data_IF_058703710791
#
_entry.id   IF_058703710791
#
_cell.length_a   1.000
_cell.length_b   1.000
_cell.length_c   1.000
_cell.angle_alpha   90.00
_cell.angle_beta   90.00
_cell.angle_gamma   90.00
#
_symmetry.space_group_name_H-M   'P 1'
#
loop_
_entity.id
_entity.type
_entity.pdbx_description
1 polymer ?
#
# COMPACT_ATOMS: atom_id res chain seq x y z
N UNK A 1 -17.28 -20.60 22.50
CA UNK A 1 -16.04 -20.47 21.92
C UNK A 1 -15.39 -18.83 21.53
N UNK A 2 -14.74 -18.18 22.62
CA UNK A 2 -14.31 -17.10 21.91
C UNK A 2 -13.51 -16.88 21.11
N UNK A 3 -13.58 -16.43 19.63
CA UNK A 3 -12.97 -16.13 18.26
C UNK A 3 -11.73 -15.70 19.38
N UNK A 4 -10.17 -15.61 19.05
CA UNK A 4 -9.10 -15.00 19.43
C UNK A 4 -9.38 -14.03 18.38
N UNK A 5 -10.08 -12.75 18.54
CA UNK A 5 -10.00 -11.27 17.02
C UNK A 5 -8.67 -10.89 17.69
N UNK A 6 -7.59 -10.89 16.63
CA UNK A 6 -6.51 -9.95 16.73
C UNK A 6 -6.80 -8.73 16.75
N UNK A 7 -6.59 -8.05 17.30
CA UNK A 7 -6.46 -6.55 17.08
C UNK A 7 -6.01 -5.84 16.21
N UNK A 8 -6.02 -6.19 15.03
CA UNK A 8 -5.09 -6.12 14.20
C UNK A 8 -5.63 -4.80 13.07
N UNK A 9 -5.34 -4.13 12.93
CA UNK A 9 -6.26 -2.43 12.11
C UNK A 9 -4.88 -2.62 10.90
N UNK A 10 -5.64 -2.65 9.65
CA UNK A 10 -5.38 -2.73 8.66
C UNK A 10 -5.31 -1.36 7.67
N UNK A 11 -4.99 -1.45 5.98
CA UNK A 11 -4.90 -0.12 5.29
C UNK A 11 -5.25 -0.57 3.92
N UNK A 12 -5.85 -0.35 3.19
CA UNK A 12 -5.89 -0.65 1.88
C UNK A 12 -4.97 0.25 0.52
N UNK A 13 -4.31 -0.27 -0.03
CA UNK A 13 -3.04 0.31 -0.40
C UNK A 13 -3.37 0.07 -1.99
N UNK A 14 -2.81 1.40 -3.19
CA UNK A 14 -2.65 1.47 -4.30
C UNK A 14 -1.37 1.43 -4.34
N UNK A 15 -0.46 0.51 -4.75
CA UNK A 15 0.79 0.03 -5.19
C UNK A 15 1.17 0.10 -6.56
N UNK A 16 2.17 1.00 -7.28
CA UNK A 16 2.96 0.96 -8.26
C UNK A 16 3.15 -0.17 -9.03
N UNK A 17 2.84 -0.76 -10.20
CA UNK A 17 3.78 -1.85 -10.61
C UNK A 17 5.13 -1.95 -10.39
N UNK A 18 6.02 -3.32 -9.74
CA UNK A 18 7.11 -3.27 -9.50
C UNK A 18 8.20 -2.81 -10.81
N UNK A 19 8.03 -2.98 -11.74
CA UNK A 19 8.26 -3.11 -12.60
C UNK A 19 8.55 -1.41 -13.79
N UNK A 20 7.43 -0.79 -13.25
CA UNK A 20 7.22 0.61 -13.78
C UNK A 20 8.41 1.76 -13.72
N UNK A 21 8.05 2.37 -14.59
CA UNK A 21 9.62 3.63 -14.24
C UNK A 21 9.05 4.16 -13.18
N UNK A 22 8.00 4.39 -12.76
CA UNK A 22 7.34 5.44 -11.51
C UNK A 22 7.65 4.43 -10.03
N UNK A 23 7.48 3.26 -9.89
CA UNK A 23 7.93 2.87 -8.99
C UNK A 23 9.11 2.87 -8.60
N UNK A 24 10.37 2.76 -9.94
CA UNK A 24 11.67 2.68 -9.34
C UNK A 24 12.08 3.96 -9.03
N UNK A 25 11.66 5.06 -9.56
CA UNK A 25 11.85 6.21 -9.56
C UNK A 25 11.00 6.91 -8.00
N UNK A 26 9.95 6.40 -7.82
CA UNK A 26 9.89 7.01 -6.28
C UNK A 26 10.51 5.92 -5.09
N UNK A 27 10.46 4.85 -5.30
CA UNK A 27 11.86 3.69 -4.50
C UNK A 27 13.05 4.82 -4.30
N UNK A 28 13.66 4.90 -5.24
CA UNK A 28 14.91 5.63 -4.99
C UNK A 28 14.88 7.18 -4.01
N UNK A 29 13.75 7.59 -4.56
CA UNK A 29 13.20 9.21 -4.07
C UNK A 29 13.22 8.67 -2.39
N UNK A 30 12.21 7.78 -1.93
CA UNK A 30 11.94 6.74 -0.47
C UNK A 30 13.33 6.87 -0.10
N UNK A 31 14.14 5.83 -0.70
CA UNK A 31 15.13 5.66 -0.20
C UNK A 31 16.56 7.02 0.30
N UNK A 32 16.91 7.58 -0.85
CA UNK A 32 17.60 9.01 -0.91
C UNK A 32 17.20 9.83 0.57
N UNK A 33 15.92 9.93 0.69
CA UNK A 33 15.04 10.91 1.58
C UNK A 33 15.74 10.11 3.39
N UNK A 34 15.37 8.95 3.10
CA UNK A 34 15.56 7.74 4.62
C UNK A 34 17.02 7.92 5.31
N UNK A 35 17.96 8.04 3.94
CA UNK A 35 19.41 8.06 4.15
C UNK A 35 19.98 9.46 5.23
N UNK A 36 18.78 10.70 4.94
CA UNK A 36 19.03 11.98 5.28
C UNK A 36 18.43 12.21 6.99
N UNK A 37 18.55 10.91 7.46
CA UNK A 37 17.48 11.23 8.62
C UNK A 37 17.52 9.55 9.25
N UNK A 38 18.56 10.04 10.91
CA UNK A 38 18.68 8.80 11.11
C UNK A 38 18.03 7.52 11.51
N UNK A 39 16.65 8.21 11.91
CA UNK A 39 15.33 6.80 11.93
C UNK A 39 14.10 7.59 11.07
N UNK A 40 14.54 7.41 9.67
CA UNK A 40 13.59 7.09 8.76
C UNK A 40 13.76 5.81 8.05
N UNK A 41 12.24 5.04 8.41
CA UNK A 41 12.26 4.21 7.62
C UNK A 41 11.81 3.89 6.02
N UNK A 42 12.59 2.67 5.85
CA UNK A 42 12.89 3.09 4.42
C UNK A 42 11.20 1.94 4.16
N UNK A 43 9.98 2.15 2.97
CA UNK A 43 9.36 1.83 2.94
C UNK A 43 8.65 1.41 1.22
N UNK A 44 8.04 0.31 0.91
CA UNK A 44 8.14 0.53 -0.59
C UNK A 44 6.60 1.40 -1.31
N UNK A 45 7.11 2.17 -2.46
CA UNK A 45 6.12 3.14 -3.02
C UNK A 45 4.61 2.35 -2.57
N UNK A 46 3.96 3.32 -2.06
CA UNK A 46 2.26 3.00 -1.97
C UNK A 46 1.13 4.55 -1.94
N UNK A 47 0.19 4.27 -2.22
CA UNK A 47 -0.96 5.31 -1.62
C UNK A 47 -2.04 4.37 -1.17
N UNK A 48 -2.19 5.27 0.51
CA UNK A 48 -2.94 4.69 1.33
C UNK A 48 -4.29 5.21 0.67
N UNK A 49 -5.51 4.65 0.60
CA UNK A 49 -6.32 4.86 -0.20
C UNK A 49 -7.84 5.29 1.51
N UNK A 50 -7.40 3.82 2.04
CA UNK A 50 -7.94 3.44 3.61
C UNK A 50 -7.21 3.32 4.23
N UNK A 51 -7.30 3.73 5.80
CA UNK A 51 -6.44 3.19 6.64
C UNK A 51 -7.64 2.94 7.95
N UNK A 52 -6.78 2.35 9.22
CA UNK A 52 -7.46 2.48 10.37
C UNK A 52 -9.02 1.16 9.89
N UNK A 53 -8.58 0.30 9.40
CA UNK A 53 -9.54 -0.76 9.33
C UNK A 53 -9.43 -2.10 10.05
N UNK A 54 -10.82 -1.71 10.94
CA UNK A 54 -10.55 -3.40 12.14
C UNK A 54 -11.71 -4.21 11.41
N UNK A 55 -11.36 -5.29 10.73
CA UNK A 55 -12.35 -6.61 10.34
C UNK A 55 -11.45 -7.36 10.49
N UNK A 56 -12.10 -8.44 10.02
CA UNK A 56 -11.55 -10.06 9.75
C UNK A 56 -11.02 -9.87 8.49
N UNK A 57 -9.43 -10.76 8.88
CA UNK A 57 -8.12 -10.78 7.31
C UNK A 57 -9.33 -11.35 6.54
N UNK A 58 -10.03 -12.16 6.60
CA UNK A 58 -10.10 -13.22 5.83
C UNK A 58 -11.13 -12.38 4.68
N UNK A 59 -12.26 -11.66 5.26
CA UNK A 59 -13.32 -10.54 4.55
C UNK A 59 -12.60 -9.23 4.13
N UNK A 60 -11.81 -8.62 4.90
CA UNK A 60 -10.56 -7.89 4.07
C UNK A 60 -9.74 -8.19 2.58
N UNK A 61 -9.16 -9.53 2.67
CA UNK A 61 -8.55 -10.18 1.50
C UNK A 61 -9.64 -10.32 0.44
N UNK A 62 -10.77 -11.10 0.38
CA UNK A 62 -11.66 -11.19 -0.16
C UNK A 62 -12.41 -10.10 -0.92
N UNK A 63 -12.64 -9.13 -0.27
CA UNK A 63 -13.19 -7.91 -0.49
C UNK A 63 -11.74 -6.75 -1.93
N UNK A 64 -10.74 -7.18 -0.96
CA UNK A 64 -9.12 -6.37 -1.63
C UNK A 64 -9.30 -7.03 -3.12
N UNK A 65 -9.45 -8.47 -3.09
CA UNK A 65 -9.96 -8.99 -4.13
C UNK A 65 -10.51 -8.96 -5.64
N UNK A 66 -11.87 -8.85 -4.57
CA UNK A 66 -12.99 -7.90 -5.46
C UNK A 66 -12.52 -6.80 -6.35
N UNK A 67 -12.44 -5.81 -5.29
CA UNK A 67 -12.11 -4.56 -5.75
C UNK A 67 -11.02 -4.22 -6.58
N UNK A 68 -9.57 -5.12 -6.81
CA UNK A 68 -8.35 -5.14 -7.62
C UNK A 68 -9.13 -5.69 -8.98
N UNK A 69 -9.99 -6.90 -8.86
CA UNK A 69 -10.74 -7.62 -10.23
C UNK A 69 -11.57 -6.53 -11.03
N UNK A 70 -11.84 -5.82 -10.66
CA UNK A 70 -13.34 -4.74 -10.90
C UNK A 70 -12.74 -3.91 -11.36
N UNK A 71 -11.42 -2.90 -10.92
CA UNK A 71 -10.97 -1.83 -11.01
C UNK A 71 -9.51 -2.25 -12.29
N UNK A 72 -9.82 -1.05 -13.43
CA UNK A 72 -8.55 -1.34 -14.23
C UNK A 72 -7.27 -0.53 -13.51
N UNK A 73 -5.92 -1.28 -13.83
CA UNK A 73 -4.70 -0.06 -13.39
C UNK A 73 -5.24 1.04 -13.49
N UNK A 74 -4.78 2.24 -12.57
CA UNK A 74 -5.03 3.06 -12.89
C UNK A 74 -3.80 3.99 -13.58
N UNK A 75 -3.95 4.86 -14.37
CA UNK A 75 -2.25 5.53 -15.49
C UNK A 75 -1.92 6.66 -14.12
N UNK A 76 -0.92 6.77 -13.74
CA UNK A 76 -0.10 7.81 -13.58
C UNK A 76 0.63 8.37 -14.62
N UNK A 77 -0.09 9.72 -14.73
CA UNK A 77 0.78 10.46 -15.76
C UNK A 77 2.04 11.42 -15.33
N UNK A 78 2.10 10.61 -14.01
CA UNK A 78 2.44 12.16 -13.74
C UNK A 78 2.50 13.67 -13.46
N UNK A 79 2.81 14.27 -12.42
CA UNK A 79 2.61 15.48 -12.33
C UNK A 79 3.74 16.33 -12.97
N UNK A 80 3.37 16.89 -14.27
CA UNK A 80 4.65 17.76 -14.73
C UNK A 80 4.96 19.03 -13.47
#
# INVERSE_FOLDING_TARGET
MMSNRSNSTYSLWLVSGAETTAHRQLQATITELAERVEDAPVFGPHVTVVGGIDDERTALEETTRTLAARTAPLAFDGVR
#
